data_IF_041595483972
#
_entry.id   IF_041595483972
#
_cell.length_a   1.000
_cell.length_b   1.000
_cell.length_c   1.000
_cell.angle_alpha   90.00
_cell.angle_beta   90.00
_cell.angle_gamma   90.00
#
_symmetry.space_group_name_H-M   'P 1'
#
loop_
_entity.id
_entity.type
_entity.pdbx_description
1 polymer ?
#
# COMPACT_ATOMS: atom_id res chain seq x y z
N UNK A 1 -24.56 -7.87 1.60
CA UNK A 1 -24.38 -6.81 2.02
C UNK A 1 -24.29 -5.98 3.48
N UNK A 2 -23.55 -5.34 4.20
CA UNK A 2 -23.38 -5.66 5.67
C UNK A 2 -24.12 -4.36 6.31
N UNK A 3 -25.19 -4.50 7.30
CA UNK A 3 -25.78 -3.38 7.53
C UNK A 3 -25.20 -2.99 8.85
N UNK A 4 -24.55 -1.83 9.43
CA UNK A 4 -24.13 -1.10 10.28
C UNK A 4 -25.10 -0.95 11.45
N UNK A 5 -25.98 -2.20 12.00
CA UNK A 5 -26.73 -2.04 12.73
C UNK A 5 -26.11 -1.00 14.18
N UNK A 6 -25.55 -1.26 14.22
CA UNK A 6 -24.68 -0.21 15.43
C UNK A 6 -24.57 1.49 15.13
N UNK A 7 -24.60 1.80 14.15
CA UNK A 7 -24.47 3.19 13.52
C UNK A 7 -26.08 3.37 13.57
N UNK A 8 -27.06 2.48 13.54
CA UNK A 8 -28.41 2.75 13.40
C UNK A 8 -28.81 3.12 14.72
N UNK A 9 -28.31 1.94 15.83
CA UNK A 9 -28.92 2.32 16.86
C UNK A 9 -28.77 3.31 17.67
N UNK A 10 -27.21 3.64 17.65
CA UNK A 10 -26.58 4.79 18.18
C UNK A 10 -27.63 6.17 17.66
N UNK A 11 -27.97 6.43 16.48
CA UNK A 11 -28.50 7.62 15.64
C UNK A 11 -30.08 7.65 16.51
N UNK A 12 -30.75 6.39 16.29
CA UNK A 12 -31.94 6.53 16.86
C UNK A 12 -31.53 6.41 18.78
N UNK A 13 -30.86 6.64 19.05
CA UNK A 13 -30.99 6.93 20.45
C UNK A 13 -30.59 8.32 20.51
N UNK A 14 -29.93 8.88 19.98
CA UNK A 14 -29.92 10.33 19.78
C UNK A 14 -31.03 11.15 19.27
N UNK A 15 -31.96 10.41 18.60
CA UNK A 15 -32.88 11.30 18.02
C UNK A 15 -33.88 11.06 19.20
N UNK A 16 -33.99 10.27 20.09
CA UNK A 16 -35.10 9.52 21.43
C UNK A 16 -35.69 8.71 20.35
N UNK A 17 -36.00 8.11 19.57
CA UNK A 17 -36.38 6.91 19.20
C UNK A 17 -36.91 5.93 19.84
N UNK A 18 -37.92 5.17 20.46
CA UNK A 18 -37.68 3.99 20.54
C UNK A 18 -37.63 3.08 19.21
N UNK A 19 -37.65 1.78 19.15
CA UNK A 19 -37.42 0.76 18.32
C UNK A 19 -38.85 0.41 17.54
N UNK A 20 -40.24 0.42 18.11
CA UNK A 20 -41.45 0.82 17.92
C UNK A 20 -41.53 1.34 17.41
N UNK A 21 -41.48 3.27 18.02
CA UNK A 21 -41.27 3.92 16.85
C UNK A 21 -40.75 4.12 15.60
N UNK A 22 -39.78 4.18 15.73
CA UNK A 22 -38.96 4.09 14.48
C UNK A 22 -39.52 2.86 13.17
N UNK A 23 -39.86 1.48 13.60
CA UNK A 23 -40.77 0.36 13.18
C UNK A 23 -41.77 0.81 12.00
N UNK A 24 -42.49 1.54 13.15
CA UNK A 24 -43.75 2.00 12.21
C UNK A 24 -43.71 3.23 11.58
N UNK A 25 -42.80 4.15 11.49
CA UNK A 25 -42.35 5.38 10.52
C UNK A 25 -41.51 4.75 9.42
N UNK A 26 -40.89 4.02 10.08
CA UNK A 26 -39.97 3.11 8.57
C UNK A 26 -40.96 2.26 8.04
N UNK A 27 -42.25 2.03 8.23
CA UNK A 27 -43.08 1.08 7.46
C UNK A 27 -42.44 -0.71 7.76
N UNK A 28 -42.08 -0.85 8.73
CA UNK A 28 -41.33 -2.15 9.28
C UNK A 28 -42.05 -2.66 10.53
N UNK A 29 -41.62 -3.85 11.09
CA UNK A 29 -41.88 -4.60 12.34
C UNK A 29 -40.92 -4.02 13.75
N UNK A 30 -41.03 -3.94 14.82
CA UNK A 30 -40.20 -3.93 16.08
C UNK A 30 -38.87 -4.92 15.96
N UNK A 31 -39.34 -6.38 15.23
CA UNK A 31 -38.47 -7.48 16.23
C UNK A 31 -37.17 -7.28 14.46
N UNK A 32 -37.45 -6.43 13.46
CA UNK A 32 -36.69 -6.36 11.95
C UNK A 32 -35.63 -5.19 12.90
N UNK A 33 -35.85 -4.44 13.43
CA UNK A 33 -35.54 -3.16 14.12
C UNK A 33 -34.36 -3.96 14.58
N UNK A 34 -34.80 -4.70 15.37
CA UNK A 34 -33.74 -5.47 16.68
C UNK A 34 -32.74 -6.52 16.02
N UNK A 35 -33.43 -6.80 14.76
CA UNK A 35 -32.58 -7.55 14.04
C UNK A 35 -31.28 -6.67 13.18
N UNK A 36 -31.65 -5.73 12.76
CA UNK A 36 -30.72 -4.99 12.25
C UNK A 36 -30.13 -4.29 13.58
N UNK A 37 -30.60 -4.06 14.28
CA UNK A 37 -28.73 -3.09 14.98
C UNK A 37 -28.73 -3.95 15.83
N UNK A 38 -28.87 -5.32 16.30
CA UNK A 38 -27.92 -6.68 16.46
C UNK A 38 -27.37 -7.46 15.22
N UNK A 39 -27.55 -6.44 14.22
CA UNK A 39 -26.68 -7.38 13.03
C UNK A 39 -27.14 -8.77 12.25
N UNK A 40 -28.12 -9.18 13.21
CA UNK A 40 -29.01 -10.57 13.06
C UNK A 40 -29.73 -10.48 12.02
N UNK A 41 -29.89 -9.52 10.98
CA UNK A 41 -31.09 -9.47 10.16
C UNK A 41 -30.48 -10.08 9.00
N UNK A 42 -30.86 -11.37 8.59
CA UNK A 42 -30.61 -12.42 7.32
C UNK A 42 -31.23 -12.25 6.42
N UNK A 43 -32.63 -11.81 6.05
CA UNK A 43 -33.28 -11.22 5.19
C UNK A 43 -33.11 -11.01 3.89
N UNK A 44 -33.24 -11.47 2.74
CA UNK A 44 -32.83 -10.88 1.48
C UNK A 44 -33.17 -9.05 1.90
N UNK A 45 -32.19 -8.17 1.61
CA UNK A 45 -32.12 -6.97 2.23
C UNK A 45 -33.41 -6.09 1.37
N UNK A 46 -34.56 -5.53 2.32
CA UNK A 46 -35.24 -4.78 1.59
C UNK A 46 -34.68 -3.45 1.71
N UNK A 47 -34.33 -3.42 0.48
CA UNK A 47 -33.31 -1.76 0.42
C UNK A 47 -34.56 -0.58 0.46
N UNK A 48 -35.93 -0.38 0.46
CA UNK A 48 -36.39 0.09 0.89
C UNK A 48 -36.94 0.28 1.90
N UNK A 49 -36.80 -0.86 2.90
CA UNK A 49 -37.11 -0.86 4.40
C UNK A 49 -35.99 -0.10 5.08
N UNK A 50 -34.68 -0.28 4.57
CA UNK A 50 -33.30 0.44 4.91
C UNK A 50 -33.21 2.48 4.45
N UNK A 51 -33.53 1.87 3.21
CA UNK A 51 -33.67 3.66 3.04
C UNK A 51 -34.42 4.09 3.69
N UNK A 52 -35.46 3.94 4.06
CA UNK A 52 -36.59 4.50 5.01
C UNK A 52 -36.15 4.73 6.45
N UNK A 53 -35.32 4.12 6.82
CA UNK A 53 -34.86 4.10 8.34
C UNK A 53 -33.84 5.01 7.88
N UNK A 54 -32.86 4.94 7.18
CA UNK A 54 -32.14 5.91 6.90
C UNK A 54 -32.06 7.62 6.51
N UNK A 55 -33.68 7.62 6.06
CA UNK A 55 -34.26 8.89 5.84
C UNK A 55 -34.63 9.46 7.16
N UNK A 56 -35.21 8.59 7.78
CA UNK A 56 -35.51 8.82 9.23
C UNK A 56 -34.62 9.27 10.47
N UNK A 57 -33.36 9.08 10.24
CA UNK A 57 -32.53 9.04 11.09
C UNK A 57 -31.27 9.77 10.51
N UNK A 58 -31.49 10.25 9.25
CA UNK A 58 -30.74 11.37 8.58
C UNK A 58 -29.52 10.74 8.63
N UNK A 59 -29.43 9.52 8.04
CA UNK A 59 -27.93 9.09 7.99
C UNK A 59 -27.95 8.72 6.32
N UNK A 60 -26.66 9.23 5.93
CA UNK A 60 -25.95 8.32 4.50
C UNK A 60 -26.19 6.97 4.34
N UNK A 61 -27.20 6.48 3.49
CA UNK A 61 -27.56 5.20 3.22
C UNK A 61 -26.02 4.74 2.88
N UNK A 62 -25.00 5.16 1.93
CA UNK A 62 -23.99 4.42 1.75
C UNK A 62 -22.84 4.04 3.06
N UNK A 63 -23.09 4.73 4.02
CA UNK A 63 -22.12 4.45 5.52
C UNK A 63 -23.23 3.33 6.02
N UNK A 64 -24.50 3.58 5.93
CA UNK A 64 -25.13 2.21 6.94
C UNK A 64 -25.06 0.79 6.08
N UNK A 65 -25.48 0.68 5.21
CA UNK A 65 -25.12 -0.09 4.03
C UNK A 65 -24.02 -0.65 3.45
N UNK A 66 -22.98 -0.57 3.82
CA UNK A 66 -22.19 -1.53 3.26
C UNK A 66 -22.24 -2.81 2.54
N UNK A 67 -22.08 -2.26 1.16
CA UNK A 67 -21.99 -2.98 0.17
C UNK A 67 -21.06 -4.02 0.03
N UNK A 68 -21.12 -5.12 -0.84
CA UNK A 68 -19.71 -6.35 -0.76
C UNK A 68 -18.43 -5.21 -1.84
N UNK A 69 -19.17 -4.58 -2.65
CA UNK A 69 -18.46 -3.40 -3.31
C UNK A 69 -17.92 -1.90 -2.08
N UNK A 70 -18.82 -1.63 -1.49
CA UNK A 70 -18.03 -1.05 -0.27
C UNK A 70 -16.80 -0.93 0.50
N UNK A 71 -17.36 -2.55 1.10
CA UNK A 71 -16.63 -3.20 1.73
C UNK A 71 -15.44 -3.52 0.84
N UNK A 72 -15.04 -3.81 -0.17
CA UNK A 72 -13.91 -3.87 -1.04
C UNK A 72 -13.36 -2.65 -1.29
N UNK A 73 -13.79 -1.70 -1.68
CA UNK A 73 -13.24 -0.77 -1.93
C UNK A 73 -12.87 0.18 -1.05
N UNK A 74 -13.17 0.18 0.56
CA UNK A 74 -12.70 0.77 1.90
C UNK A 74 -11.08 -0.54 1.87
N UNK A 75 -11.14 -1.61 1.75
CA UNK A 75 -10.34 -2.26 2.16
C UNK A 75 -8.98 -2.35 1.29
N UNK A 76 -9.28 -1.85 0.19
CA UNK A 76 -8.53 -1.55 -0.47
C UNK A 76 -7.62 0.08 -1.09
N UNK A 77 -8.71 0.72 -0.25
CA UNK A 77 -8.38 2.14 0.11
C UNK A 77 -7.46 2.14 1.62
N UNK A 78 -7.22 1.58 1.75
CA UNK A 78 -6.54 0.92 2.94
C UNK A 78 -5.23 0.52 3.37
N UNK A 79 -5.30 -0.60 2.56
CA UNK A 79 -3.84 -1.15 2.31
C UNK A 79 -2.27 -0.13 2.42
N UNK A 80 -1.98 -0.09 3.01
CA UNK A 80 -0.38 0.63 3.31
C UNK A 80 0.51 0.13 2.75
N UNK A 81 1.46 0.94 2.23
CA UNK A 81 2.31 0.09 1.85
C UNK A 81 3.45 -1.21 2.46
N UNK A 82 2.96 -1.20 3.79
CA UNK A 82 3.53 -2.47 4.07
C UNK A 82 3.03 -3.68 4.20
N UNK A 83 1.90 -3.15 4.15
CA UNK A 83 0.89 -4.15 3.42
C UNK A 83 1.18 -4.70 2.14
N UNK A 84 2.02 -4.23 1.22
CA UNK A 84 2.32 -4.26 -0.13
C UNK A 84 3.05 -5.22 -0.19
N UNK A 85 4.38 -4.60 0.65
CA UNK A 85 5.74 -5.34 0.98
C UNK A 85 5.69 -6.85 1.47
N UNK A 86 4.65 -6.91 2.71
CA UNK A 86 4.24 -8.07 3.69
C UNK A 86 3.84 -9.02 2.82
N UNK A 87 3.08 -8.65 1.16
CA UNK A 87 2.61 -9.71 0.85
C UNK A 87 1.34 -10.58 1.27
N UNK A 88 0.67 -10.15 2.22
CA UNK A 88 -0.78 -11.39 2.84
C UNK A 88 -1.19 -11.47 1.81
N UNK A 89 -1.93 -12.69 2.05
CA UNK A 89 -3.10 -13.25 1.31
C UNK A 89 -4.17 -12.32 1.30
N UNK A 90 -4.68 -12.07 2.12
CA UNK A 90 -5.57 -10.93 2.13
C UNK A 90 -5.36 -9.93 0.94
N UNK A 91 -4.09 -9.09 0.89
CA UNK A 91 -4.09 -8.16 -0.39
C UNK A 91 -4.15 -8.71 -1.92
N UNK A 92 -4.06 -10.02 -2.34
CA UNK A 92 -4.37 -10.60 -3.37
C UNK A 92 -5.66 -10.76 -3.65
N UNK A 93 -6.63 -11.34 -2.85
CA UNK A 93 -7.86 -11.22 -2.44
C UNK A 93 -8.68 -10.26 -3.09
N UNK A 94 -8.49 -8.99 -2.36
CA UNK A 94 -8.81 -7.65 -2.29
C UNK A 94 -8.54 -7.08 -3.92
N UNK A 95 -7.37 -7.20 -4.19
CA UNK A 95 -7.33 -6.77 -5.94
C UNK A 95 -7.83 -7.31 -6.96
N UNK A 96 -7.94 -8.72 -7.07
CA UNK A 96 -9.14 -9.71 -7.59
C UNK A 96 -10.24 -9.23 -7.68
N UNK A 97 -11.12 -8.83 -5.90
CA UNK A 97 -12.24 -8.80 -6.05
C UNK A 97 -12.70 -7.08 -6.70
N UNK A 98 -11.95 -6.23 -6.36
CA UNK A 98 -11.99 -4.92 -6.59
C UNK A 98 -11.91 -4.48 -7.74
N UNK A 99 -11.55 -5.06 -8.88
CA UNK A 99 -11.71 -5.30 -10.35
C UNK A 99 -12.43 -4.68 -11.05
N UNK A 100 -13.77 -5.01 -10.78
CA UNK A 100 -14.93 -4.69 -11.06
C UNK A 100 -15.38 -3.41 -11.03
N UNK A 101 -14.53 -3.09 -9.39
CA UNK A 101 -15.42 -1.53 -9.46
C UNK A 101 -14.40 -0.28 -9.43
N UNK A 102 -13.52 -0.41 -10.25
CA UNK A 102 -12.43 0.41 -10.25
C UNK A 102 -12.99 1.88 -11.23
N UNK A 103 -13.79 2.30 -10.90
CA UNK A 103 -14.41 3.68 -12.00
C UNK A 103 -13.51 4.95 -12.01
N UNK A 104 -12.81 5.06 -11.17
CA UNK A 104 -11.88 6.01 -11.05
C UNK A 104 -10.44 5.88 -11.68
N UNK A 105 -9.78 7.29 -12.56
CA UNK A 105 -8.88 6.72 -12.81
C UNK A 105 -7.36 6.49 -12.37
N UNK A 106 -7.58 7.39 -10.67
CA UNK A 106 -7.00 7.23 -9.72
C UNK A 106 -6.87 6.25 -8.80
N UNK A 107 -8.07 5.52 -9.10
CA UNK A 107 -8.45 3.74 -8.63
C UNK A 107 -7.96 2.94 -9.23
N UNK A 108 -7.55 3.03 -10.36
CA UNK A 108 -6.93 2.33 -11.39
C UNK A 108 -5.46 2.35 -11.32
N UNK A 109 -4.97 3.57 -11.46
CA UNK A 109 -3.44 3.70 -10.90
C UNK A 109 -3.31 3.08 -9.40
N UNK A 110 -4.04 3.46 -8.83
CA UNK A 110 -3.46 2.83 -7.49
C UNK A 110 -3.38 1.00 -7.16
N UNK A 111 -4.43 0.78 -7.98
CA UNK A 111 -4.57 -0.75 -8.23
C UNK A 111 -3.16 -1.08 -9.43
N UNK A 112 -2.97 -0.55 -10.38
CA UNK A 112 -1.70 -0.84 -10.60
C UNK A 112 -0.66 -0.77 -9.58
N UNK A 113 -0.20 0.48 -9.10
CA UNK A 113 0.57 0.69 -7.98
C UNK A 113 0.53 -0.89 -7.15
N UNK A 114 -0.12 -1.28 -6.24
CA UNK A 114 -0.35 -2.07 -5.61
C UNK A 114 0.08 -3.86 -6.34
N UNK A 115 -0.36 -3.84 -7.36
CA UNK A 115 -0.43 -5.18 -8.51
C UNK A 115 1.14 -4.97 -9.29
N UNK A 116 1.82 -3.99 -9.40
CA UNK A 116 3.28 -3.89 -9.82
C UNK A 116 3.75 -4.04 -8.25
N UNK A 117 4.35 -4.02 -7.70
CA UNK A 117 5.02 -4.18 -6.56
C UNK A 117 4.64 -5.69 -5.99
N UNK A 118 3.34 -6.01 -6.15
CA UNK A 118 2.90 -7.89 -6.26
C UNK A 118 4.04 -8.27 -7.53
N UNK A 119 4.11 -7.71 -8.42
CA UNK A 119 4.36 -8.56 -9.58
C UNK A 119 6.38 -8.19 -9.17
N UNK A 120 6.73 -7.59 -8.94
CA UNK A 120 7.84 -6.96 -8.49
C UNK A 120 8.37 -8.12 -7.24
N UNK A 121 7.78 -8.21 -6.58
CA UNK A 121 8.00 -9.29 -5.30
C UNK A 121 7.78 -11.01 -5.78
N UNK A 122 7.18 -11.45 -6.70
CA UNK A 122 7.06 -12.71 -7.18
C UNK A 122 7.96 -13.08 -8.34
N UNK A 123 9.11 -12.00 -8.47
CA UNK A 123 10.07 -12.12 -9.61
C UNK A 123 9.28 -12.13 -11.11
N UNK A 124 8.31 -11.49 -11.36
CA UNK A 124 7.50 -11.18 -12.58
C UNK A 124 7.89 -9.91 -12.98
N UNK A 125 9.24 -9.42 -13.65
CA UNK A 125 9.77 -8.14 -13.76
C UNK A 125 9.05 -7.72 -14.78
N UNK A 126 8.24 -8.29 -16.26
CA UNK A 126 7.86 -7.33 -17.25
C UNK A 126 6.14 -7.10 -17.00
N UNK A 127 5.17 -8.11 -16.04
CA UNK A 127 4.44 -7.40 -15.88
C UNK A 127 4.25 -6.57 -14.39
N UNK A 128 5.36 -6.38 -14.03
CA UNK A 128 5.48 -4.83 -12.88
C UNK A 128 6.00 -4.15 -13.52
N UNK A 129 6.70 -3.78 -14.53
CA UNK A 129 6.84 -2.84 -15.46
C UNK A 129 5.91 -2.69 -16.02
N UNK A 130 5.16 -3.48 -16.79
CA UNK A 130 3.45 -3.27 -17.22
C UNK A 130 2.74 -2.03 -16.56
N UNK A 131 2.63 -2.73 -15.01
CA UNK A 131 1.55 -2.06 -13.94
C UNK A 131 2.18 -0.72 -13.98
N UNK A 132 3.98 -0.64 -13.35
CA UNK A 132 4.33 0.75 -12.48
C UNK A 132 4.84 1.78 -13.49
N UNK A 133 4.78 1.63 -15.01
CA UNK A 133 5.10 2.69 -16.12
C UNK A 133 3.79 3.51 -15.91
N UNK A 134 2.18 2.92 -16.18
CA UNK A 134 1.50 4.09 -16.28
C UNK A 134 1.14 4.70 -14.68
N UNK A 135 1.89 4.38 -13.58
CA UNK A 135 2.12 5.06 -11.96
C UNK A 135 2.87 6.01 -12.49
N UNK A 136 3.86 5.88 -13.09
CA UNK A 136 4.86 6.84 -12.84
C UNK A 136 4.00 7.84 -13.56
N UNK A 137 4.12 7.96 -14.59
CA UNK A 137 3.38 8.49 -15.71
C UNK A 137 2.46 9.51 -15.39
N UNK A 138 1.52 8.70 -14.37
CA UNK A 138 0.23 9.46 -13.99
C UNK A 138 0.89 10.53 -12.48
N UNK A 139 1.80 9.83 -11.79
CA UNK A 139 2.31 11.39 -10.67
C UNK A 139 3.11 12.60 -11.12
N UNK A 140 4.16 12.13 -12.05
CA UNK A 140 4.56 12.93 -12.63
C UNK A 140 4.15 14.49 -13.09
N UNK A 141 2.32 13.78 -13.10
CA UNK A 141 1.39 14.93 -13.56
C UNK A 141 0.98 15.58 -12.39
N UNK A 142 1.12 15.35 -11.40
CA UNK A 142 0.84 15.46 -10.30
C UNK A 142 2.09 16.28 -9.03
N UNK A 143 1.56 17.39 -7.93
CA UNK A 143 2.23 17.93 -7.28
C UNK A 143 2.23 17.08 -5.70
N UNK A 144 1.48 15.80 -6.04
CA UNK A 144 1.60 15.09 -4.83
C UNK A 144 2.29 13.78 -4.86
N UNK A 145 2.20 12.57 -4.20
CA UNK A 145 2.54 11.46 -3.88
C UNK A 145 3.75 10.93 -4.12
N UNK A 146 5.23 12.02 -3.87
CA UNK A 146 6.49 11.71 -4.13
C UNK A 146 7.04 10.48 -3.39
N UNK A 147 6.67 10.40 -2.47
CA UNK A 147 6.89 8.60 -1.75
C UNK A 147 6.63 7.49 -2.88
N UNK A 148 5.27 7.80 -3.25
CA UNK A 148 5.15 6.46 -4.21
C UNK A 148 5.86 6.78 -5.64
N UNK A 149 6.26 7.80 -6.15
CA UNK A 149 6.85 7.98 -7.42
C UNK A 149 8.59 7.48 -7.07
N UNK A 150 8.98 7.90 -5.54
CA UNK A 150 10.17 7.16 -5.64
C UNK A 150 10.37 5.77 -5.46
N UNK A 151 9.36 4.87 -5.03
CA UNK A 151 9.20 3.53 -4.77
C UNK A 151 8.92 2.60 -5.88
N UNK A 152 7.98 3.67 -6.86
CA UNK A 152 8.03 3.04 -8.48
C UNK A 152 9.55 3.79 -8.81
N UNK A 153 9.83 4.18 -8.94
CA UNK A 153 11.81 4.54 -9.57
C UNK A 153 12.12 3.12 -9.12
N UNK A 154 12.39 3.06 -8.47
CA UNK A 154 12.98 2.20 -7.52
C UNK A 154 12.64 1.04 -7.95
N UNK A 155 11.97 0.42 -7.92
CA UNK A 155 11.04 -1.02 -8.72
C UNK A 155 11.23 -1.18 -9.94
N UNK A 156 10.88 -0.19 -10.77
CA UNK A 156 11.15 -0.19 -11.96
C UNK A 156 12.49 -0.20 -12.68
N UNK A 157 13.86 0.37 -11.94
CA UNK A 157 15.13 0.05 -12.07
C UNK A 157 15.71 -1.16 -11.65
N UNK A 158 15.17 -2.03 -10.62
CA UNK A 158 15.21 -2.82 -10.45
C UNK A 158 14.74 -4.47 -11.66
N UNK A 159 13.16 -3.95 -11.89
CA UNK A 159 12.78 -4.60 -13.08
C UNK A 159 13.10 -4.81 -14.09
N UNK A 160 13.92 -3.48 -14.48
CA UNK A 160 14.69 -3.71 -15.96
C UNK A 160 16.02 -4.06 -15.80
N UNK A 161 16.61 -3.90 -14.67
CA UNK A 161 17.87 -4.92 -14.33
C UNK A 161 17.99 -5.84 -14.73
N UNK A 162 16.86 -7.01 -13.67
CA UNK A 162 16.37 -8.36 -14.32
C UNK A 162 16.11 -8.92 -15.73
N UNK A 163 16.14 -8.20 -16.34
CA UNK A 163 15.64 -8.35 -17.82
C UNK A 163 16.34 -7.68 -18.52
N UNK A 164 17.90 -7.19 -18.36
CA UNK A 164 18.64 -6.96 -18.98
C UNK A 164 18.83 -5.21 -19.74
N UNK A 165 18.03 -4.75 -19.31
CA UNK A 165 17.35 -3.25 -19.91
C UNK A 165 18.37 -2.10 -18.93
N UNK A 166 19.87 -2.27 -18.99
CA UNK A 166 20.34 -1.89 -18.15
C UNK A 166 20.35 -0.21 -18.74
N UNK A 167 20.16 0.30 -19.55
CA UNK A 167 20.12 1.36 -19.84
C UNK A 167 19.25 1.89 -19.06
N UNK A 168 17.89 1.60 -19.20
CA UNK A 168 16.31 1.65 -18.45
C UNK A 168 16.89 2.06 -17.28
N UNK A 169 17.10 0.81 -16.63
CA UNK A 169 17.65 0.31 -15.17
C UNK A 169 17.64 1.76 -14.76
N UNK A 170 19.32 1.97 -15.58
CA UNK A 170 20.04 3.32 -15.23
C UNK A 170 19.01 4.68 -15.16
N UNK A 171 18.52 4.87 -16.22
CA UNK A 171 17.63 6.13 -16.14
C UNK A 171 16.79 6.20 -14.73
N UNK A 172 16.00 5.35 -14.46
CA UNK A 172 15.49 5.57 -13.13
C UNK A 172 15.97 5.23 -11.87
N UNK A 173 17.27 4.78 -11.90
CA UNK A 173 18.38 4.65 -10.55
C UNK A 173 18.60 6.35 -10.57
N UNK A 174 19.31 6.91 -11.95
CA UNK A 174 19.45 8.12 -11.70
C UNK A 174 18.21 9.21 -11.51
N UNK A 175 17.29 9.02 -11.81
CA UNK A 175 15.90 9.59 -11.48
C UNK A 175 15.32 9.80 -9.68
N UNK A 176 15.77 8.29 -9.77
CA UNK A 176 15.81 7.82 -8.11
C UNK A 176 16.60 8.93 -7.47
N UNK A 177 18.25 8.99 -7.55
CA UNK A 177 18.85 9.86 -6.81
C UNK A 177 18.63 10.88 -6.60
N UNK A 178 17.96 11.61 -8.05
CA UNK A 178 17.85 12.88 -8.19
C UNK A 178 16.41 13.57 -7.13
N UNK A 179 15.79 12.59 -6.86
CA UNK A 179 14.16 13.07 -6.62
C UNK A 179 14.42 12.44 -5.36
N UNK A 180 15.35 11.62 -4.82
CA UNK A 180 15.56 11.54 -3.16
C UNK A 180 16.67 12.36 -2.37
N UNK A 181 16.83 13.67 -2.88
CA UNK A 181 17.25 14.79 -2.33
C UNK A 181 16.22 15.74 -1.89
N UNK A 182 15.11 15.56 -2.48
CA UNK A 182 14.26 16.74 -2.18
C UNK A 182 12.81 16.08 -1.45
N UNK A 183 12.92 14.90 -0.80
CA UNK A 183 11.50 14.31 -0.19
C UNK A 183 12.05 14.52 1.16
N UNK A 184 11.46 15.13 1.83
CA UNK A 184 11.63 15.66 3.77
C UNK A 184 11.11 14.28 4.37
N UNK A 185 12.59 14.31 5.41
CA UNK A 185 12.87 13.07 6.18
C UNK A 185 11.92 13.09 7.20
N UNK A 186 10.66 13.25 7.37
CA UNK A 186 10.33 13.55 8.05
C UNK A 186 9.42 12.33 9.00
N UNK A 187 8.66 11.11 7.52
CA UNK A 187 7.63 10.22 7.95
C UNK A 187 7.37 9.28 7.44
N UNK A 188 8.40 8.55 5.79
CA UNK A 188 7.85 7.93 5.51
C UNK A 188 8.22 6.34 5.66
N UNK A 189 8.01 5.36 6.21
CA UNK A 189 8.14 3.91 5.76
C UNK A 189 9.64 3.37 5.52
N UNK A 190 10.72 3.70 6.37
CA UNK A 190 12.14 4.06 6.46
C UNK A 190 12.25 2.47 6.09
N UNK A 191 11.58 1.30 6.80
CA UNK A 191 12.04 0.15 6.22
C UNK A 191 12.17 -0.13 4.91
N UNK A 192 10.92 0.56 4.11
CA UNK A 192 10.94 -0.05 2.47
C UNK A 192 11.76 0.94 1.96
N UNK A 193 12.44 1.91 2.40
CA UNK A 193 13.07 3.06 1.66
C UNK A 193 14.76 2.43 1.73
N UNK A 194 15.23 1.59 3.10
CA UNK A 194 16.49 1.43 3.20
C UNK A 194 16.87 0.37 2.55
N UNK A 195 15.34 -0.85 2.30
CA UNK A 195 15.54 -1.96 1.66
C UNK A 195 15.92 -1.66 -0.34
N UNK A 196 14.90 -0.62 -0.47
CA UNK A 196 15.04 0.23 -1.66
C UNK A 196 16.83 0.54 -2.24
N UNK A 197 17.27 1.57 -1.41
CA UNK A 197 18.23 1.65 -1.10
C UNK A 197 19.60 0.83 -1.57
N UNK A 198 19.67 -0.33 -0.51
CA UNK A 198 20.50 -1.26 -0.32
C UNK A 198 20.21 -2.46 -1.95
N UNK A 199 19.37 -2.65 -2.22
CA UNK A 199 19.12 -3.39 -3.70
C UNK A 199 19.58 -2.24 -4.93
N UNK A 200 19.67 -0.89 -4.50
CA UNK A 200 19.85 0.04 -5.79
C UNK A 200 21.39 -0.25 -5.55
N UNK A 201 22.08 -0.10 -4.23
CA UNK A 201 23.66 -0.21 -4.07
C UNK A 201 24.21 -1.01 -5.34
N UNK A 202 23.50 -2.28 -4.92
CA UNK A 202 23.50 -3.69 -5.57
C UNK A 202 24.04 -3.45 -7.17
N UNK A 203 22.94 -2.59 -7.71
CA UNK A 203 22.32 -2.31 -9.09
C UNK A 203 23.84 -1.35 -9.51
N UNK A 204 24.15 -0.40 -8.63
CA UNK A 204 25.09 0.59 -9.09
C UNK A 204 26.57 -0.19 -9.28
N UNK A 205 26.66 -1.24 -8.05
CA UNK A 205 28.02 -1.64 -8.31
C UNK A 205 28.15 -2.42 -9.37
N UNK A 206 26.93 -3.42 -9.85
CA UNK A 206 27.02 -3.85 -11.12
C UNK A 206 27.28 -3.43 -12.49
N UNK A 207 26.70 -2.26 -12.18
CA UNK A 207 27.23 -1.38 -13.44
C UNK A 207 27.84 -0.13 -13.44
N UNK A 208 28.80 0.09 -12.64
CA UNK A 208 30.45 0.79 -12.10
C UNK A 208 29.64 2.29 -11.81
N UNK A 209 28.63 2.30 -11.35
CA UNK A 209 28.41 4.19 -10.88
C UNK A 209 28.83 4.31 -9.34
N UNK A 210 30.24 4.33 -9.21
CA UNK A 210 30.56 4.17 -8.07
C UNK A 210 29.36 5.44 -7.15
N UNK A 211 29.95 6.85 -7.92
CA UNK A 211 29.26 7.88 -7.52
C UNK A 211 27.95 7.29 -6.48
N UNK A 212 26.84 6.93 -7.21
CA UNK A 212 25.71 6.83 -6.88
C UNK A 212 25.55 5.59 -5.94
N UNK A 213 26.33 4.80 -6.22
CA UNK A 213 26.51 4.03 -4.75
C UNK A 213 26.94 4.87 -3.46
N UNK A 214 27.81 5.76 -3.30
CA UNK A 214 28.37 6.48 -2.32
C UNK A 214 27.05 7.11 -1.73
N UNK A 215 26.37 8.00 -2.80
CA UNK A 215 25.38 8.76 -2.43
C UNK A 215 24.17 8.15 -1.74
N UNK A 216 23.67 6.70 -2.18
CA UNK A 216 22.79 5.87 -1.46
C UNK A 216 23.54 4.87 -0.68
N UNK A 217 24.29 4.67 -0.05
CA UNK A 217 25.25 4.55 1.00
C UNK A 217 25.04 5.97 1.89
N UNK A 218 24.93 7.18 1.73
CA UNK A 218 24.77 8.26 2.98
C UNK A 218 24.01 8.11 3.31
N UNK A 219 22.90 7.92 2.14
CA UNK A 219 21.19 7.65 2.35
C UNK A 219 21.14 6.92 3.84
N UNK A 220 21.46 5.72 3.28
CA UNK A 220 21.27 4.04 4.28
C UNK A 220 21.68 4.81 5.28
N UNK A 221 22.88 5.27 5.67
CA UNK A 221 23.39 5.49 6.96
C UNK A 221 22.98 6.40 7.57
N UNK A 222 22.17 7.59 7.14
CA UNK A 222 21.81 8.13 7.75
C UNK A 222 20.28 7.53 8.65
N UNK A 223 19.78 7.20 7.94
CA UNK A 223 18.40 5.89 8.18
C UNK A 223 18.99 5.19 9.17
N UNK A 224 19.64 4.31 9.10
CA UNK A 224 20.15 3.57 10.29
C UNK A 224 20.72 4.19 11.48
N UNK A 225 21.74 4.99 11.49
CA UNK A 225 22.53 6.09 12.63
C UNK A 225 20.75 6.37 13.24
N UNK A 226 19.72 7.04 12.87
CA UNK A 226 19.03 7.74 13.56
C UNK A 226 17.75 6.86 14.09
N UNK A 227 17.36 5.65 14.02
CA UNK A 227 16.44 5.22 14.43
C UNK A 227 15.86 3.30 14.41
N UNK A 228 17.04 2.88 13.85
CA UNK A 228 16.69 1.02 13.51
C UNK A 228 17.44 0.31 14.76
N UNK A 229 16.53 -0.48 16.01
CA UNK A 229 16.74 -1.52 16.61
C UNK A 229 16.92 -2.45 15.17
N UNK A 230 17.68 -3.39 15.00
CA UNK A 230 18.30 -4.36 14.06
C UNK A 230 17.11 -5.30 14.21
N UNK A 231 16.53 -5.63 15.18
CA UNK A 231 15.87 -6.85 15.30
C UNK A 231 14.49 -7.02 14.37
N UNK A 232 13.64 -5.64 13.81
CA UNK A 232 12.62 -5.98 12.90
C UNK A 232 13.42 -6.71 12.06
N UNK A 233 13.79 -5.78 11.33
CA UNK A 233 14.90 -6.17 9.66
C UNK A 233 14.93 -7.42 9.65
N UNK A 234 15.59 -8.42 10.76
CA UNK A 234 15.94 -9.94 10.41
C UNK A 234 14.53 -10.42 10.69
N UNK A 235 13.51 -9.77 11.17
CA UNK A 235 12.06 -10.28 10.90
C UNK A 235 11.04 -10.40 9.66
N UNK A 236 11.71 -9.53 9.47
CA UNK A 236 10.82 -9.36 7.72
C UNK A 236 11.51 -9.90 7.05
N UNK A 237 12.98 -9.91 6.86
CA UNK A 237 13.72 -10.57 5.91
C UNK A 237 13.54 -12.08 5.96
N UNK A 238 13.62 -12.80 6.76
CA UNK A 238 13.00 -14.18 7.47
C UNK A 238 11.86 -14.65 7.18
N UNK A 239 10.91 -13.62 7.25
CA UNK A 239 9.69 -13.96 6.82
C UNK A 239 9.44 -14.06 4.89
N UNK A 240 9.97 -13.41 4.57
CA UNK A 240 9.71 -13.43 3.18
C UNK A 240 10.79 -14.31 2.03
N UNK A 241 11.47 -15.02 3.40
CA UNK A 241 11.79 -16.51 2.48
C UNK A 241 12.91 -15.95 1.35
N UNK A 242 12.97 -14.82 0.47
CA UNK A 242 13.64 -14.56 -0.21
C UNK A 242 15.53 -14.12 0.19
N UNK A 243 16.15 -15.21 0.04
CA UNK A 243 17.28 -15.77 0.35
C UNK A 243 18.39 -14.34 0.00
N UNK A 244 18.33 -13.56 -1.25
CA UNK A 244 19.00 -12.59 -1.89
C UNK A 244 18.73 -11.29 -1.17
N UNK A 245 17.85 -10.90 -0.26
CA UNK A 245 17.19 -9.67 0.19
C UNK A 245 17.97 -10.36 1.84
N UNK A 246 18.06 -11.55 2.54
CA UNK A 246 18.25 -11.80 3.94
C UNK A 246 19.85 -11.92 3.65
N UNK A 247 20.84 -12.07 2.44
CA UNK A 247 22.15 -11.90 2.17
C UNK A 247 22.24 -10.72 2.05
N UNK A 248 21.64 -9.61 1.29
CA UNK A 248 22.03 -8.33 1.51
C UNK A 248 22.24 -7.93 2.24
N UNK A 249 20.94 -8.03 3.83
CA UNK A 249 20.70 -7.45 5.06
C UNK A 249 21.85 -8.14 6.04
N UNK A 250 22.30 -9.46 6.04
CA UNK A 250 23.44 -9.90 6.40
C UNK A 250 24.60 -9.11 5.84
N UNK A 251 25.34 -8.98 4.92
CA UNK A 251 26.27 -7.83 4.20
C UNK A 251 26.65 -6.48 4.90
N UNK A 252 25.21 -5.95 4.82
CA UNK A 252 25.37 -4.51 5.44
C UNK A 252 25.52 -4.46 7.05
N UNK A 253 25.57 -5.87 7.64
CA UNK A 253 26.13 -6.16 9.13
C UNK A 253 27.37 -5.87 9.41
N UNK A 254 27.85 -6.24 8.05
CA UNK A 254 30.13 -5.80 8.60
C UNK A 254 29.59 -4.48 8.88
N UNK A 255 30.51 -4.63 10.07
CA UNK A 255 31.30 -2.82 10.23
C UNK A 255 32.18 -2.70 8.91
N UNK A 256 31.66 -1.75 8.05
CA UNK A 256 32.87 -1.15 7.12
C UNK A 256 33.96 -0.86 8.12
N UNK A 257 34.36 -1.95 8.53
CA UNK A 257 36.12 -2.29 8.48
C UNK A 257 37.17 -1.55 7.62
N UNK A 258 37.67 -0.30 8.29
CA UNK A 258 38.55 0.56 7.48
C UNK A 258 38.45 0.19 5.52
N UNK A 259 38.25 1.38 5.07
CA UNK A 259 38.22 1.64 3.51
C UNK A 259 39.56 0.21 2.89
N UNK A 260 38.80 -0.26 1.85
CA UNK A 260 39.70 -0.83 1.02
C UNK A 260 40.54 -0.15 1.03
N UNK A 261 42.51 -0.27 1.23
CA UNK A 261 43.31 0.26 1.14
C UNK A 261 43.46 0.34 -0.68
N UNK A 262 42.42 1.13 -1.24
CA UNK A 262 42.56 1.04 -2.96
C UNK A 262 43.93 1.74 -3.31
N UNK A 263 44.91 1.27 -3.19
CA UNK A 263 46.09 1.52 -3.71
C UNK A 263 47.02 2.01 -4.51
N UNK A 264 46.67 3.14 -4.45
CA UNK A 264 47.30 4.18 -5.93
C UNK A 264 48.06 3.70 -6.91
N UNK A 265 47.45 2.71 -8.35
CA UNK A 265 48.57 2.06 -9.14
C UNK A 265 47.76 3.00 -10.15
#
# INVERSE_FOLDING_TARGET
MLIDGIMIRNRRKELGFTQQQLARKAVCTQPVICQIENGEYNHKLNLVVIKNICSLLMLDIDKVVKSKKNIKLHQFKNITIEDMFLMDYDVRNILAEVEPFLETQRMKIRHNYISGIRHFLNDNSVEAINCLQPVLYFWNNKKEGEFEQLVTMALLSFSYFSIEKYILSTQYLSAFVEMAQYVDDSYLERSVMYNLYAGLIYICYENKLLDYAEYLHSLCYHITQKYIRLSYLKKIAKKSENKKIVDAVDKLHQPIDKSPDYGLF
#
